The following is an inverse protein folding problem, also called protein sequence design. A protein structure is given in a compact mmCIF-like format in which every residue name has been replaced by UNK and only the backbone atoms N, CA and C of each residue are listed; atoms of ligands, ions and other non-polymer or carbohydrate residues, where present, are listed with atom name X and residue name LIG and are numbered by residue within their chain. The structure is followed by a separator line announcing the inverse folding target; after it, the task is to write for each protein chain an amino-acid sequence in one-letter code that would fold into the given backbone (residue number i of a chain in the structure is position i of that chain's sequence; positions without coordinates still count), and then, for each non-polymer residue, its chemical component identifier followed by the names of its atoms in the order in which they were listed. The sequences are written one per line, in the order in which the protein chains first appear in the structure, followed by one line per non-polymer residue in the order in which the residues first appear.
data_IF_169908828246
#
_entry.id   IF_169908828246
#
_cell.length_a   1.000
_cell.length_b   1.000
_cell.length_c   1.000
_cell.angle_alpha   90.00
_cell.angle_beta   90.00
_cell.angle_gamma   90.00
#
_symmetry.space_group_name_H-M   'P 1'
#
loop_
_entity.id
_entity.type
_entity.pdbx_description
1 polymer ?
#
# COMPACT_ATOMS: atom_id res chain seq x y z
N UNK A 1 -59.81 -19.99 26.86
CA UNK A 1 -60.19 -18.87 25.77
C UNK A 1 -58.66 -18.05 24.69
N UNK A 2 -59.66 -18.06 23.38
CA UNK A 2 -58.90 -17.61 22.63
C UNK A 2 -59.46 -15.71 22.03
N UNK A 3 -58.46 -15.59 21.70
CA UNK A 3 -58.95 -14.28 20.46
C UNK A 3 -57.64 -13.91 19.36
N UNK A 4 -58.02 -14.08 18.23
CA UNK A 4 -57.55 -14.00 17.08
C UNK A 4 -57.40 -12.40 16.61
N UNK A 5 -56.59 -12.13 15.44
CA UNK A 5 -56.70 -10.77 14.81
C UNK A 5 -55.78 -9.64 14.97
N UNK A 6 -55.13 -9.01 14.31
CA UNK A 6 -55.58 -8.99 12.45
C UNK A 6 -53.86 -8.83 12.13
N UNK A 7 -53.50 -9.13 10.82
CA UNK A 7 -53.39 -8.27 9.83
C UNK A 7 -53.75 -6.75 9.32
N UNK A 8 -53.25 -6.09 8.31
CA UNK A 8 -52.30 -6.07 7.03
C UNK A 8 -51.81 -4.76 7.10
N UNK A 9 -50.78 -5.09 5.88
CA UNK A 9 -49.56 -3.93 5.79
C UNK A 9 -50.07 -2.25 5.10
N UNK A 10 -49.75 -1.14 5.29
CA UNK A 10 -49.83 -0.47 4.14
C UNK A 10 -48.92 -0.52 3.17
N UNK A 11 -49.44 -0.43 2.19
CA UNK A 11 -48.79 0.11 0.43
C UNK A 11 -49.84 1.49 0.43
N UNK A 12 -48.89 2.46 -0.21
CA UNK A 12 -49.45 3.29 -1.01
C UNK A 12 -48.65 3.42 -2.31
N UNK A 13 -49.47 3.84 -3.45
CA UNK A 13 -48.99 4.03 -4.91
C UNK A 13 -48.45 5.18 -5.44
N UNK A 14 -47.40 4.51 -6.50
CA UNK A 14 -46.45 5.81 -7.19
C UNK A 14 -47.66 6.44 -8.00
N UNK A 15 -47.87 8.53 -8.40
CA UNK A 15 -47.96 8.53 -9.55
C UNK A 15 -46.35 9.89 -9.62
N UNK A 16 -45.61 9.51 -10.92
CA UNK A 16 -46.25 9.96 -12.39
C UNK A 16 -46.92 11.56 -12.33
N UNK A 17 -45.66 12.43 -12.78
CA UNK A 17 -45.70 13.36 -13.18
C UNK A 17 -44.82 14.33 -14.49
N UNK A 18 -45.62 14.45 -15.87
CA UNK A 18 -44.65 14.70 -16.67
C UNK A 18 -44.76 15.68 -17.44
N UNK A 19 -43.44 16.38 -17.81
CA UNK A 19 -42.63 17.13 -19.00
C UNK A 19 -41.61 17.73 -18.96
N UNK A 20 -41.01 17.62 -20.02
CA UNK A 20 -40.98 18.07 -21.26
C UNK A 20 -40.57 19.74 -21.28
N UNK A 21 -39.25 20.15 -22.11
CA UNK A 21 -38.61 19.85 -23.31
C UNK A 21 -38.16 20.89 -23.88
N UNK A 22 -37.59 21.57 -24.30
CA UNK A 22 -36.93 22.02 -25.74
C UNK A 22 -35.52 22.84 -25.82
N UNK A 23 -35.07 23.62 -26.90
CA UNK A 23 -34.72 22.86 -28.06
C UNK A 23 -33.89 23.73 -28.87
N UNK A 24 -32.89 22.55 -29.73
CA UNK A 24 -31.87 23.18 -30.93
C UNK A 24 -30.70 24.31 -30.48
N UNK A 25 -29.78 24.77 -31.31
CA UNK A 25 -28.91 23.89 -32.47
C UNK A 25 -27.48 25.03 -32.68
N UNK A 26 -27.13 24.62 -34.13
CA UNK A 26 -26.79 24.50 -35.18
C UNK A 26 -25.72 24.72 -36.22
N UNK A 27 -24.83 23.34 -36.23
CA UNK A 27 -23.43 23.36 -37.61
C UNK A 27 -22.36 24.27 -37.76
N UNK A 28 -21.83 23.85 -38.31
CA UNK A 28 -20.38 24.18 -39.21
C UNK A 28 -19.42 23.52 -38.88
N UNK A 29 -18.92 22.58 -39.94
CA UNK A 29 -18.86 22.46 -41.06
C UNK A 29 -17.24 23.24 -41.32
N UNK A 30 -16.15 22.14 -41.99
CA UNK A 30 -14.93 22.41 -42.32
C UNK A 30 -14.67 22.77 -43.39
N UNK A 31 -13.80 23.36 -43.74
CA UNK A 31 -12.32 22.83 -45.09
C UNK A 31 -11.31 22.33 -44.49
N UNK A 32 -10.51 21.79 -45.92
CA UNK A 32 -8.80 20.80 -45.74
C UNK A 32 -7.97 22.83 -46.34
N UNK A 33 -6.92 22.43 -45.95
CA UNK A 33 -5.86 22.51 -46.43
C UNK A 33 -4.45 22.16 -46.10
N UNK A 34 -3.57 21.48 -46.89
CA UNK A 34 -2.44 21.20 -46.85
C UNK A 34 -1.06 22.00 -46.90
N UNK A 35 -0.05 21.29 -46.17
CA UNK A 35 1.26 21.75 -46.68
C UNK A 35 1.99 20.55 -46.25
N UNK A 36 3.43 20.18 -47.47
CA UNK A 36 4.43 18.98 -46.97
C UNK A 36 5.85 20.18 -46.77
N UNK A 37 6.63 19.78 -45.78
CA UNK A 37 7.95 20.02 -45.84
C UNK A 37 9.21 19.26 -44.64
N UNK A 38 9.87 19.47 -44.96
CA UNK A 38 10.93 18.15 -44.75
C UNK A 38 12.47 19.03 -44.03
N UNK A 39 13.06 17.98 -42.82
CA UNK A 39 14.16 18.63 -42.57
C UNK A 39 14.16 19.41 -41.74
N UNK A 40 15.25 19.98 -40.25
CA UNK A 40 16.35 19.29 -40.09
C UNK A 40 17.34 19.77 -39.58
N UNK A 41 17.41 20.91 -38.93
CA UNK A 41 19.11 21.05 -37.93
C UNK A 41 18.42 21.17 -36.65
N UNK A 42 19.17 20.62 -35.73
CA UNK A 42 20.34 20.86 -35.30
C UNK A 42 20.39 21.85 -34.57
N UNK A 43 20.27 21.73 -32.71
CA UNK A 43 21.29 22.60 -32.05
C UNK A 43 21.24 21.99 -30.57
N UNK A 44 22.08 22.24 -29.59
CA UNK A 44 22.48 21.62 -28.45
C UNK A 44 21.93 22.44 -27.29
N UNK A 45 21.58 21.90 -26.43
CA UNK A 45 21.48 22.20 -24.77
C UNK A 45 21.60 20.87 -23.55
N UNK A 46 22.76 20.74 -24.04
CA UNK A 46 23.19 19.48 -23.17
C UNK A 46 22.99 19.83 -21.44
N UNK A 47 22.39 20.01 -21.00
CA UNK A 47 22.11 20.02 -19.61
C UNK A 47 21.04 18.83 -19.24
N UNK A 48 22.18 17.59 -19.14
CA UNK A 48 21.83 16.85 -17.95
C UNK A 48 22.26 17.19 -16.91
N UNK A 49 21.20 17.24 -16.24
CA UNK A 49 21.38 17.23 -14.51
C UNK A 49 21.96 16.21 -13.77
N UNK A 50 23.56 16.13 -13.21
CA UNK A 50 23.61 14.54 -12.60
C UNK A 50 22.52 14.48 -11.32
N UNK A 51 22.31 13.22 -12.27
CA UNK A 51 21.29 12.75 -11.02
C UNK A 51 21.84 11.57 -9.90
N UNK A 52 23.10 11.51 -9.87
CA UNK A 52 24.33 11.27 -9.27
C UNK A 52 23.37 11.68 -7.45
N UNK A 53 22.29 11.40 -7.24
CA UNK A 53 21.93 11.66 -5.59
C UNK A 53 23.05 10.26 -5.34
N UNK A 54 23.59 10.51 -3.75
CA UNK A 54 24.70 9.53 -3.50
C UNK A 54 23.94 7.83 -3.84
N UNK A 55 24.47 6.73 -4.51
CA UNK A 55 23.63 5.50 -4.03
C UNK A 55 24.01 5.05 -2.65
N UNK A 56 23.22 5.33 -1.27
CA UNK A 56 23.27 4.95 -0.29
C UNK A 56 23.44 3.47 -0.69
N UNK A 57 24.25 2.90 0.06
CA UNK A 57 24.89 1.29 -0.27
C UNK A 57 23.94 0.30 0.25
N UNK A 58 22.87 -0.17 -0.53
CA UNK A 58 21.67 -1.15 -0.24
C UNK A 58 22.21 -2.46 -0.15
N UNK A 59 23.50 -2.94 0.43
CA UNK A 59 23.85 -4.15 0.40
C UNK A 59 23.33 -4.79 1.71
N UNK A 60 22.94 -5.50 2.03
CA UNK A 60 22.21 -6.07 3.10
C UNK A 60 23.63 -6.87 4.00
N UNK A 61 24.23 -6.68 4.43
CA UNK A 61 25.39 -7.22 5.13
C UNK A 61 24.96 -8.27 6.42
N UNK A 62 24.58 -9.21 5.69
CA UNK A 62 23.58 -10.70 6.64
C UNK A 62 24.41 -11.52 6.61
N UNK A 63 24.97 -12.44 7.77
CA UNK A 63 25.36 -13.62 7.77
C UNK A 63 24.60 -14.43 7.29
N UNK A 64 25.56 -15.36 6.76
CA UNK A 64 24.82 -16.99 6.62
C UNK A 64 23.57 -17.49 7.67
N UNK A 65 24.60 -17.15 8.90
CA UNK A 65 23.49 -17.84 10.19
C UNK A 65 22.30 -16.66 10.69
N UNK A 66 22.77 -15.78 10.00
CA UNK A 66 21.16 -14.80 10.41
C UNK A 66 20.36 -14.58 9.15
N UNK A 67 20.78 -14.92 8.19
CA UNK A 67 19.56 -15.09 7.00
C UNK A 67 18.94 -16.63 7.14
N UNK A 68 19.86 -18.04 7.81
CA UNK A 68 18.75 -18.70 7.93
C UNK A 68 18.28 -18.75 9.07
N UNK A 69 18.18 -17.91 9.98
CA UNK A 69 17.25 -17.70 11.04
C UNK A 69 16.20 -16.67 11.06
N UNK A 70 16.28 -15.52 10.11
CA UNK A 70 15.42 -15.06 9.22
C UNK A 70 14.25 -15.44 8.78
N UNK A 71 14.66 -16.68 7.69
CA UNK A 71 14.12 -17.74 6.84
C UNK A 71 13.46 -18.21 8.11
N UNK A 72 13.99 -19.30 8.96
CA UNK A 72 13.39 -20.24 10.47
C UNK A 72 12.22 -19.15 10.73
N UNK A 73 12.61 -18.09 11.39
CA UNK A 73 11.61 -17.30 12.27
C UNK A 73 10.31 -16.69 11.04
N UNK A 74 10.71 -16.51 9.94
CA UNK A 74 9.47 -15.45 9.34
C UNK A 74 8.50 -17.25 8.84
N UNK A 75 9.25 -18.55 7.87
CA UNK A 75 8.20 -19.18 7.76
C UNK A 75 7.95 -19.64 9.47
N UNK A 76 7.66 -19.87 10.54
CA UNK A 76 7.36 -19.81 11.60
C UNK A 76 6.40 -18.67 11.51
N UNK A 77 6.21 -17.38 11.70
CA UNK A 77 5.47 -16.25 11.44
C UNK A 77 4.61 -16.75 10.29
N UNK A 78 4.67 -17.15 9.29
CA UNK A 78 3.75 -17.12 8.21
C UNK A 78 2.28 -18.40 8.28
N UNK A 79 3.03 -19.10 9.02
CA UNK A 79 2.04 -20.47 9.64
C UNK A 79 0.94 -19.77 10.76
N UNK A 80 0.84 -18.64 10.96
CA UNK A 80 -0.31 -17.96 12.04
C UNK A 80 -1.23 -17.83 10.87
N UNK A 81 -1.07 -17.80 9.48
CA UNK A 81 -2.21 -17.26 8.68
C UNK A 81 -1.43 -16.83 7.63
N UNK A 82 -2.69 -16.56 6.35
CA UNK A 82 -2.40 -16.56 4.80
C UNK A 82 -1.68 -14.97 4.76
N UNK A 83 -2.50 -14.09 5.45
CA UNK A 83 -1.71 -12.94 5.98
C UNK A 83 -1.48 -12.14 7.13
N UNK A 84 -0.93 -13.34 8.08
CA UNK A 84 0.05 -12.97 9.09
C UNK A 84 1.89 -13.65 8.60
N UNK A 85 2.47 -12.83 9.37
CA UNK A 85 2.40 -12.01 10.26
C UNK A 85 2.13 -10.39 10.03
N UNK A 86 2.14 -9.84 8.85
CA UNK A 86 1.71 -8.84 8.34
C UNK A 86 0.17 -8.07 8.78
N UNK A 87 -0.93 -8.06 9.17
CA UNK A 87 -1.94 -8.21 10.00
C UNK A 87 -1.56 -7.68 10.99
N UNK A 88 -0.92 -8.73 11.90
CA UNK A 88 -0.21 -8.13 13.51
C UNK A 88 1.00 -7.19 13.50
N UNK A 89 1.81 -6.86 12.75
CA UNK A 89 2.46 -5.96 12.19
C UNK A 89 1.96 -4.30 12.01
N UNK A 90 1.19 -4.45 11.32
CA UNK A 90 -0.06 -3.18 11.34
C UNK A 90 -0.98 -3.13 12.62
N UNK A 91 -1.49 -3.90 12.93
CA UNK A 91 -2.22 -3.90 14.10
C UNK A 91 -1.15 -3.02 15.26
N UNK A 92 0.32 -3.54 15.16
CA UNK A 92 0.77 -2.91 16.34
C UNK A 92 1.86 -1.54 15.69
N UNK A 93 1.42 -1.37 14.56
CA UNK A 93 1.92 0.27 14.34
C UNK A 93 0.36 1.25 15.23
N UNK A 94 -0.46 0.64 14.45
CA UNK A 94 -1.73 1.45 14.94
C UNK A 94 -1.58 1.70 16.57
N UNK A 95 -0.98 1.07 17.41
CA UNK A 95 -0.86 1.63 18.78
C UNK A 95 0.47 2.00 19.00
N UNK A 96 1.53 2.24 17.62
CA UNK A 96 2.40 3.01 18.52
C UNK A 96 2.50 4.51 17.62
N UNK A 97 1.52 4.47 16.68
CA UNK A 97 0.96 5.95 15.95
C UNK A 97 -0.40 5.85 15.89
N UNK A 98 -1.36 6.92 16.20
CA UNK A 98 -2.65 6.74 16.00
C UNK A 98 -2.99 7.17 14.48
N UNK A 99 -1.88 8.37 14.18
CA UNK A 99 -1.62 8.74 12.87
C UNK A 99 -2.01 7.07 11.63
N UNK A 100 -1.27 5.95 11.46
CA UNK A 100 -1.01 5.14 10.87
C UNK A 100 -2.19 4.28 10.98
N UNK A 101 -3.12 4.24 11.85
CA UNK A 101 -4.10 3.78 11.98
C UNK A 101 -5.43 4.55 11.48
N UNK A 102 -5.55 6.42 11.27
CA UNK A 102 -6.25 7.36 10.63
C UNK A 102 -6.47 7.13 8.80
N UNK A 103 -4.68 7.15 8.58
CA UNK A 103 -4.78 6.83 7.51
C UNK A 103 -4.93 5.41 6.94
N UNK A 104 -4.55 4.19 7.43
CA UNK A 104 -5.15 3.02 7.08
C UNK A 104 -6.56 2.77 7.33
N UNK A 105 -7.07 3.03 8.35
CA UNK A 105 -8.37 2.97 8.33
C UNK A 105 -9.87 3.89 7.87
N UNK A 106 -8.97 5.34 7.15
CA UNK A 106 -9.47 6.52 6.72
C UNK A 106 -11.20 6.03 5.65
N UNK A 107 -11.86 6.87 6.03
CA UNK A 107 -13.11 6.38 5.28
C UNK A 107 -14.27 6.05 6.06
N UNK A 108 -15.51 4.83 4.79
CA UNK A 108 -16.70 4.18 5.90
C UNK A 108 -15.57 3.03 6.24
N UNK A 109 -16.19 1.85 7.49
CA UNK A 109 -15.66 1.07 7.88
C UNK A 109 -15.22 -0.12 7.07
N UNK A 110 -15.79 0.12 5.62
CA UNK A 110 -15.25 -1.62 5.18
C UNK A 110 -14.41 -1.05 4.36
N UNK A 111 -14.03 0.26 3.70
CA UNK A 111 -12.91 0.90 2.94
C UNK A 111 -11.36 0.97 3.87
N UNK A 112 -11.58 0.86 5.15
CA UNK A 112 -10.35 0.44 5.78
C UNK A 112 -9.98 -0.32 6.05
N UNK A 113 -10.88 -1.82 6.20
CA UNK A 113 -10.49 -2.97 5.90
C UNK A 113 -9.90 -3.42 5.02
N UNK A 114 -10.61 -3.44 3.82
CA UNK A 114 -9.85 -3.76 2.65
C UNK A 114 -8.82 -3.01 2.70
N UNK A 115 -8.55 -1.73 2.71
CA UNK A 115 -7.32 -1.06 2.81
C UNK A 115 -6.11 -1.84 3.11
N UNK A 116 -6.34 -2.35 4.66
CA UNK A 116 -5.44 -2.95 5.16
C UNK A 116 -5.64 -4.37 4.15
N UNK A 117 -6.18 -5.21 4.19
CA UNK A 117 -6.39 -6.29 3.74
C UNK A 117 -5.53 -6.27 2.25
N UNK A 118 -5.05 -5.25 1.90
CA UNK A 118 -4.66 -5.47 0.18
C UNK A 118 -3.04 -4.68 1.26
N UNK A 119 -2.70 -4.44 2.24
CA UNK A 119 -1.68 -3.35 2.60
C UNK A 119 -0.93 -4.38 2.98
N UNK A 120 -1.66 -5.82 3.79
CA UNK A 120 -1.17 -6.98 4.62
C UNK A 120 -0.61 -7.85 3.08
N UNK A 121 -1.67 -7.71 2.37
CA UNK A 121 -1.40 -9.08 1.34
C UNK A 121 0.09 -8.56 0.51
N UNK A 122 0.25 -7.14 0.24
CA UNK A 122 1.52 -6.52 -0.50
C UNK A 122 2.27 -6.43 0.03
N UNK A 123 2.56 -6.22 1.44
CA UNK A 123 3.39 -6.44 1.85
C UNK A 123 4.54 -8.16 2.26
N UNK A 124 3.15 -8.94 2.82
CA UNK A 124 3.58 -10.33 2.96
C UNK A 124 4.03 -10.65 1.34
N UNK A 125 3.82 -10.24 0.24
CA UNK A 125 4.63 -10.65 -0.79
C UNK A 125 6.03 -10.42 -1.43
N UNK A 126 5.91 -8.88 -0.95
CA UNK A 126 7.20 -8.47 -0.97
C UNK A 126 8.46 -9.08 0.19
N UNK A 127 8.18 -9.44 1.03
CA UNK A 127 8.73 -9.68 2.29
C UNK A 127 9.36 -11.32 2.11
N UNK A 128 7.89 -11.99 1.66
CA UNK A 128 8.15 -13.57 1.34
C UNK A 128 9.09 -13.47 -0.08
N UNK A 129 9.20 -12.58 -1.10
CA UNK A 129 10.16 -12.50 -1.90
C UNK A 129 11.51 -12.09 -1.49
N UNK A 130 11.84 -11.08 -0.45
CA UNK A 130 12.75 -10.88 -0.08
C UNK A 130 13.67 -11.62 0.54
N UNK A 131 12.75 -12.44 1.99
CA UNK A 131 13.32 -13.48 2.62
C UNK A 131 13.85 -14.88 1.50
N UNK A 132 13.00 -14.97 0.56
CA UNK A 132 13.89 -15.32 -0.59
C UNK A 132 14.84 -15.09 -0.81
N UNK A 133 15.21 -14.22 -1.22
CA UNK A 133 16.42 -13.57 -2.01
C UNK A 133 17.88 -13.17 -1.26
N UNK A 134 17.69 -13.08 -0.07
CA UNK A 134 18.52 -12.44 1.11
C UNK A 134 20.11 -12.65 0.58
N UNK A 135 20.14 -13.65 -0.22
CA UNK A 135 21.62 -14.17 -0.39
C UNK A 135 21.95 -13.19 -1.90
N UNK A 136 21.05 -12.08 -2.57
CA UNK A 136 21.01 -11.47 -3.43
C UNK A 136 19.49 -10.56 -3.44
N UNK A 137 19.57 -9.79 -2.73
CA UNK A 137 18.71 -8.82 -2.86
C UNK A 137 18.09 -7.90 -4.09
N UNK A 138 19.02 -7.57 -4.37
CA UNK A 138 18.59 -6.57 -5.57
C UNK A 138 17.64 -6.26 -6.18
N UNK A 139 17.01 -7.84 -6.59
CA UNK A 139 15.60 -7.75 -7.23
C UNK A 139 14.36 -7.32 -6.76
N UNK A 140 14.45 -7.15 -5.36
CA UNK A 140 13.24 -7.02 -4.35
C UNK A 140 13.51 -5.08 -3.87
N UNK A 141 14.52 -4.49 -4.28
CA UNK A 141 14.89 -3.16 -4.23
C UNK A 141 13.86 -2.33 -4.75
N UNK A 142 13.47 -3.13 -6.35
CA UNK A 142 12.50 -2.18 -7.06
C UNK A 142 11.18 -2.21 -6.33
N UNK A 143 10.65 -3.39 -6.34
CA UNK A 143 8.91 -3.77 -5.64
C UNK A 143 9.07 -3.16 -4.30
N UNK A 144 10.21 -3.14 -3.37
CA UNK A 144 9.80 -1.85 -2.31
C UNK A 144 9.91 -0.65 -2.21
N UNK A 145 10.62 -0.01 -3.28
CA UNK A 145 10.71 1.59 -4.07
C UNK A 145 9.33 1.91 -4.43
N UNK A 146 8.58 0.66 -5.25
CA UNK A 146 7.41 1.62 -5.86
C UNK A 146 6.09 0.87 -4.92
N UNK A 147 6.56 0.50 -4.12
CA UNK A 147 5.56 0.59 -2.64
C UNK A 147 5.80 1.52 -1.61
N UNK A 148 6.70 2.02 -1.49
CA UNK A 148 7.01 3.56 -1.42
C UNK A 148 6.39 4.85 -2.11
N UNK A 149 6.66 4.70 -3.20
CA UNK A 149 5.97 5.75 -4.29
C UNK A 149 4.35 5.73 -3.93
N UNK A 150 3.84 4.81 -4.00
CA UNK A 150 2.40 4.89 -4.12
C UNK A 150 1.84 5.57 -2.32
N UNK A 151 2.75 5.69 -1.42
CA UNK A 151 2.05 7.08 -0.44
C UNK A 151 2.48 8.10 -0.52
N UNK A 152 2.78 8.53 -1.88
CA UNK A 152 3.42 9.78 -2.66
C UNK A 152 1.58 10.33 -3.10
N UNK A 153 0.95 11.38 -2.16
CA UNK A 153 -0.21 11.77 -2.33
C UNK A 153 -0.60 13.26 -2.84
N UNK A 154 -1.09 13.23 -4.34
CA UNK A 154 -0.88 14.67 -5.10
C UNK A 154 -1.70 15.94 -3.70
N UNK A 155 -2.86 15.23 -2.75
CA UNK A 155 -3.30 15.95 -1.87
C UNK A 155 -2.72 15.36 -0.53
N UNK A 156 -2.03 16.35 0.27
CA UNK A 156 -0.97 15.40 1.47
C UNK A 156 -2.05 14.65 2.44
N UNK A 157 -2.94 15.09 2.91
CA UNK A 157 -3.94 14.97 3.90
C UNK A 157 -4.90 14.24 3.31
N UNK A 158 -5.17 13.44 1.89
CA UNK A 158 -5.80 13.08 1.59
C UNK A 158 -6.84 12.25 2.56
N UNK A 159 -6.27 11.43 2.96
CA UNK A 159 -6.50 10.47 4.16
C UNK A 159 -6.77 10.45 5.33
N UNK A 160 -6.92 12.13 6.02
CA UNK A 160 -7.51 12.81 7.15
C UNK A 160 -5.79 13.16 7.92
N UNK A 161 -4.89 12.75 7.73
CA UNK A 161 -3.54 13.45 7.94
C UNK A 161 -2.53 12.81 7.12
N UNK A 162 -1.62 13.82 6.56
CA UNK A 162 -0.81 14.10 5.96
C UNK A 162 0.57 12.80 6.40
N UNK A 163 0.45 11.93 5.23
CA UNK A 163 1.86 11.12 5.26
C UNK A 163 3.46 11.47 5.40
N UNK A 164 4.00 10.64 6.15
CA UNK A 164 5.80 11.06 6.22
C UNK A 164 6.31 10.13 6.45
N UNK A 165 7.84 10.54 6.28
CA UNK A 165 8.61 9.20 6.23
C UNK A 165 8.76 8.23 8.11
N UNK A 166 8.57 9.47 8.58
CA UNK A 166 8.37 9.42 10.49
C UNK A 166 7.26 7.90 10.71
N UNK A 167 6.45 8.13 9.80
CA UNK A 167 5.66 6.79 9.89
C UNK A 167 6.00 5.28 9.62
N UNK A 168 6.75 5.48 8.45
CA UNK A 168 7.94 4.17 7.94
C UNK A 168 8.95 3.95 9.30
N UNK A 169 8.97 4.47 10.05
CA UNK A 169 10.22 4.35 10.80
C UNK A 169 9.22 3.79 12.57
N UNK A 170 8.17 4.21 12.61
CA UNK A 170 7.41 3.60 13.41
C UNK A 170 6.57 2.61 13.18
N UNK A 171 6.44 1.86 11.71
CA UNK A 171 6.26 0.98 11.14
C UNK A 171 7.70 -0.38 11.79
N UNK A 172 8.34 0.42 10.97
CA UNK A 172 9.53 -0.49 11.13
C UNK A 172 9.73 -0.99 12.91
N UNK A 173 10.01 -0.15 13.85
CA UNK A 173 9.86 -0.20 15.35
C UNK A 173 8.84 -1.19 15.42
N UNK A 174 7.52 -0.94 14.86
CA UNK A 174 6.44 -1.83 15.23
C UNK A 174 6.84 -3.80 14.22
N UNK A 175 7.29 -3.57 13.52
CA UNK A 175 7.95 -4.76 12.98
C UNK A 175 8.57 -5.30 13.88
N UNK A 176 10.03 -4.88 14.30
CA UNK A 176 10.87 -5.32 14.85
C UNK A 176 10.45 -5.85 16.45
N UNK A 177 9.43 -5.26 16.84
CA UNK A 177 8.76 -6.18 18.16
C UNK A 177 8.38 -7.19 17.92
N UNK A 178 7.54 -7.31 16.84
CA UNK A 178 6.99 -8.66 16.17
C UNK A 178 7.95 -9.70 16.35
N UNK A 179 8.81 -9.42 15.56
CA UNK A 179 10.30 -10.35 15.23
C UNK A 179 10.26 -10.96 16.58
N UNK A 180 10.72 -10.48 17.17
CA UNK A 180 11.06 -10.99 19.11
C UNK A 180 9.84 -12.16 19.54
N UNK A 181 8.54 -12.32 19.14
CA UNK A 181 7.65 -12.63 19.12
C UNK A 181 7.69 -14.43 18.89
N UNK A 182 8.41 -13.94 16.96
CA UNK A 182 8.62 -14.82 16.26
C UNK A 182 9.33 -16.24 16.71
N UNK A 183 10.31 -16.16 17.34
CA UNK A 183 11.62 -16.88 18.02
C UNK A 183 10.93 -17.67 18.78
N UNK A 184 11.09 -19.07 18.67
CA UNK A 184 11.53 -20.03 19.41
C UNK A 184 12.13 -19.63 20.37
N UNK A 185 11.62 -20.65 22.09
CA UNK A 185 11.82 -20.10 23.44
C UNK A 185 13.37 -20.19 23.84
N UNK A 186 14.05 -21.46 22.64
CA UNK A 186 15.12 -22.17 23.11
C UNK A 186 16.20 -21.17 22.20
N UNK A 187 15.42 -20.46 21.13
CA UNK A 187 16.24 -19.81 19.78
C UNK A 187 16.85 -18.46 20.23
N UNK A 188 16.03 -17.78 21.13
CA UNK A 188 16.11 -16.26 21.38
C UNK A 188 17.60 -16.34 21.99
N UNK A 189 18.87 -16.05 21.33
CA UNK A 189 19.74 -15.37 21.83
C UNK A 189 19.69 -13.98 21.26
N UNK A 190 20.71 -12.81 21.46
CA UNK A 190 20.68 -11.50 21.22
C UNK A 190 20.89 -10.97 19.22
N UNK A 191 21.42 -12.08 18.94
CA UNK A 191 20.97 -11.91 17.26
C UNK A 191 19.85 -11.45 16.89
N UNK A 192 18.70 -12.05 17.45
CA UNK A 192 17.66 -12.02 17.42
C UNK A 192 17.13 -9.84 17.07
N UNK A 193 17.50 -9.72 17.94
CA UNK A 193 17.56 -7.93 17.47
C UNK A 193 18.06 -7.26 16.42
N UNK A 194 19.94 -7.69 16.09
CA UNK A 194 20.46 -7.59 15.30
C UNK A 194 20.57 -8.17 14.16
N UNK A 195 19.50 -9.27 13.25
CA UNK A 195 19.39 -9.58 12.26
C UNK A 195 18.00 -8.82 11.65
N UNK A 196 17.47 -7.76 12.14
CA UNK A 196 16.15 -7.24 12.28
C UNK A 196 16.29 -5.26 11.84
N UNK A 197 17.48 -5.03 12.39
CA UNK A 197 17.85 -3.59 12.35
C UNK A 197 18.82 -3.12 11.45
#
# INVERSE_FOLDING_TARGET
RGSFRHTEPERHSAAVVESASTKSAKKGVSPLRSQLSKEKATSSSSHAIPSSLPLVSTSLCLTSAQILFIRKTWAHARNQGSLEPALSIFRNSFFKNSEIRTIMMYGAKNAGHERLKKHAQAFTNIMDDLIANLDSPDATVAPIREAGEKHVFPTRDQFGCPFRATLLDQFASAMIERTLEWGEKKDRTEVSGFACT
#
